data_IF_225264640708
#
_entry.id   IF_225264640708
#
_cell.length_a   1.000
_cell.length_b   1.000
_cell.length_c   1.000
_cell.angle_alpha   90.00
_cell.angle_beta   90.00
_cell.angle_gamma   90.00
#
_symmetry.space_group_name_H-M   'P 1'
#
loop_
_entity.id
_entity.type
_entity.pdbx_description
1 polymer ?
#
# COMPACT_ATOMS: atom_id res chain seq x y z
N UNK A 1 20.46 7.27 7.93
CA UNK A 1 19.44 7.80 8.82
C UNK A 1 19.57 7.35 9.94
N UNK A 2 19.14 7.88 11.27
CA UNK A 2 19.12 7.03 12.64
C UNK A 2 17.73 6.41 12.65
N UNK A 3 17.69 5.25 13.57
CA UNK A 3 17.00 3.94 13.74
C UNK A 3 15.49 4.75 14.21
N UNK A 4 15.33 5.49 14.71
CA UNK A 4 14.35 5.70 15.56
C UNK A 4 13.50 6.75 14.27
N UNK A 5 14.07 7.44 13.23
CA UNK A 5 13.34 8.16 12.23
C UNK A 5 13.28 7.08 10.95
N UNK A 6 13.85 5.99 11.08
CA UNK A 6 13.71 4.71 10.29
C UNK A 6 12.20 4.15 10.40
N UNK A 7 12.19 3.81 11.82
CA UNK A 7 11.33 2.91 12.34
C UNK A 7 9.98 3.48 11.87
N UNK A 8 9.94 4.97 12.78
CA UNK A 8 8.92 5.57 12.40
C UNK A 8 8.53 5.82 10.76
N UNK A 9 9.30 5.81 9.70
CA UNK A 9 8.93 6.47 8.57
C UNK A 9 8.14 4.63 7.76
N UNK A 10 9.10 3.72 8.33
CA UNK A 10 8.26 2.31 8.15
C UNK A 10 7.21 1.96 8.79
N UNK A 11 6.51 2.68 9.87
CA UNK A 11 5.10 2.47 10.65
C UNK A 11 4.70 3.04 9.67
N UNK A 12 4.59 4.17 8.67
CA UNK A 12 3.46 5.03 8.47
C UNK A 12 3.78 4.17 6.63
N UNK A 13 4.21 3.42 6.14
CA UNK A 13 4.03 2.72 5.16
C UNK A 13 3.43 1.86 5.76
N UNK A 14 3.35 1.14 6.86
CA UNK A 14 2.88 -0.27 7.01
C UNK A 14 1.46 0.20 7.48
N UNK A 15 1.28 1.38 7.95
CA UNK A 15 -0.29 2.25 8.26
C UNK A 15 -1.12 1.85 6.79
N UNK A 16 0.12 2.19 5.71
CA UNK A 16 -0.53 3.10 4.29
C UNK A 16 -1.03 1.01 3.99
N UNK A 17 -0.68 0.37 4.13
CA UNK A 17 -0.87 -1.06 3.77
C UNK A 17 -1.58 -2.01 4.10
N UNK A 18 -1.77 -1.43 5.50
CA UNK A 18 -3.26 -2.06 6.24
C UNK A 18 -4.52 -1.01 5.71
N UNK A 19 -4.22 0.14 4.86
CA UNK A 19 -5.57 0.88 4.35
C UNK A 19 -5.67 0.47 3.07
N UNK A 20 -4.52 -0.07 2.25
CA UNK A 20 -4.58 -0.75 0.83
C UNK A 20 -5.01 -2.21 1.04
N UNK A 21 -5.49 -3.14 2.16
CA UNK A 21 -5.42 -4.47 2.43
C UNK A 21 -7.31 -4.22 2.76
N UNK A 22 -7.56 -3.27 2.93
CA UNK A 22 -8.57 -2.17 3.13
C UNK A 22 -9.96 -1.80 2.28
N UNK A 23 -9.00 -1.74 1.27
CA UNK A 23 -9.67 -1.46 -0.06
C UNK A 23 -9.84 -2.97 -0.85
N UNK A 24 -9.36 -3.57 -0.90
CA UNK A 24 -9.37 -4.98 -1.39
C UNK A 24 -9.97 -6.09 -0.82
N UNK A 25 -9.52 -6.46 0.47
CA UNK A 25 -10.15 -7.52 1.58
C UNK A 25 -11.64 -7.63 0.89
N UNK A 26 -12.97 -6.45 0.74
CA UNK A 26 -14.00 -7.04 0.16
C UNK A 26 -14.52 -7.23 -0.90
N UNK A 27 -13.53 -7.83 -1.60
CA UNK A 27 -13.31 -7.95 -3.09
C UNK A 27 -14.70 -8.78 -3.33
N UNK A 28 -15.54 -9.23 -2.50
CA UNK A 28 -16.54 -10.60 -3.19
C UNK A 28 -18.14 -9.41 -3.45
N UNK A 29 -17.56 -8.04 -3.15
CA UNK A 29 -18.94 -7.39 -3.56
C UNK A 29 -19.10 -6.88 -4.94
N UNK A 30 -18.03 -7.33 -5.55
CA UNK A 30 -18.09 -6.75 -6.95
C UNK A 30 -18.97 -8.05 -7.93
N UNK A 31 -19.67 -7.19 -8.64
CA UNK A 31 -20.10 -8.26 -9.53
C UNK A 31 -19.42 -8.80 -10.72
N UNK A 32 -18.28 -7.67 -11.17
CA UNK A 32 -17.77 -8.23 -12.42
C UNK A 32 -16.33 -9.39 -12.01
N UNK A 33 -16.36 -10.30 -12.40
CA UNK A 33 -15.31 -11.49 -12.21
C UNK A 33 -14.27 -10.66 -12.33
N UNK A 34 -13.39 -10.20 -13.45
CA UNK A 34 -12.65 -9.82 -13.75
C UNK A 34 -11.87 -8.43 -12.30
N UNK A 35 -12.80 -7.96 -11.51
CA UNK A 35 -12.39 -7.78 -10.76
C UNK A 35 -12.09 -7.98 -9.42
N UNK A 36 -13.16 -9.28 -9.32
CA UNK A 36 -12.90 -9.98 -8.11
C UNK A 36 -11.91 -10.82 -7.68
N UNK A 37 -11.38 -11.18 -8.94
CA UNK A 37 -10.07 -11.84 -9.26
C UNK A 37 -8.63 -10.88 -8.89
N UNK A 38 -8.79 -10.11 -9.64
CA UNK A 38 -7.88 -8.89 -9.71
C UNK A 38 -8.06 -8.26 -8.33
N UNK A 39 -8.73 -8.30 -7.51
CA UNK A 39 -8.73 -7.04 -6.26
C UNK A 39 -8.07 -8.13 -5.08
N UNK A 40 -8.80 -9.80 -5.21
CA UNK A 40 -8.06 -10.56 -4.45
C UNK A 40 -6.59 -10.60 -4.62
N UNK A 41 -6.27 -11.00 -5.90
CA UNK A 41 -4.61 -10.84 -6.03
C UNK A 41 -4.03 -9.61 -5.32
N UNK A 42 -4.95 -8.52 -5.57
CA UNK A 42 -3.82 -7.36 -4.58
C UNK A 42 -3.88 -7.17 -3.65
N UNK A 43 -4.99 -8.01 -2.68
CA UNK A 43 -5.31 -8.43 -1.19
C UNK A 43 -4.02 -9.12 -0.61
N UNK A 44 -3.64 -10.19 -1.47
CA UNK A 44 -3.43 -10.95 -1.36
C UNK A 44 -1.57 -10.05 -1.09
N UNK A 45 -1.06 -9.72 -2.14
CA UNK A 45 0.01 -8.56 -2.38
C UNK A 45 0.33 -7.47 -1.40
N UNK A 46 -0.89 -7.18 -0.50
CA UNK A 46 -0.88 -6.00 0.46
C UNK A 46 -0.63 -6.86 1.09
N UNK A 47 -0.73 -8.23 1.91
CA UNK A 47 -0.55 -8.93 2.79
C UNK A 47 0.86 -9.47 2.79
N UNK A 48 1.43 -9.73 2.21
CA UNK A 48 3.02 -9.78 1.55
C UNK A 48 3.80 -8.31 1.99
N UNK A 49 2.90 -7.40 1.48
CA UNK A 49 3.74 -6.42 1.70
C UNK A 49 4.12 -6.11 3.48
N UNK A 50 2.57 -5.90 4.02
CA UNK A 50 2.35 -5.98 5.50
C UNK A 50 3.56 -6.62 6.55
N UNK A 51 3.24 -8.17 5.80
CA UNK A 51 4.24 -9.79 6.44
C UNK A 51 5.82 -9.37 6.50
N UNK A 52 6.04 -8.20 5.34
CA UNK A 52 7.68 -8.08 4.95
C UNK A 52 8.36 -6.88 5.86
N UNK A 53 7.14 -6.08 6.07
CA UNK A 53 7.52 -4.31 7.01
C UNK A 53 7.65 -5.17 8.31
N UNK A 54 6.67 -5.83 8.58
CA UNK A 54 6.67 -5.65 10.22
C UNK A 54 8.05 -7.23 10.83
N UNK A 55 8.55 -7.99 9.61
CA UNK A 55 10.02 -8.37 9.76
C UNK A 55 10.88 -7.66 9.85
N UNK A 56 10.60 -6.61 9.01
CA UNK A 56 11.85 -5.30 8.73
C UNK A 56 11.87 -4.46 10.34
N UNK A 57 10.63 -4.37 10.84
CA UNK A 57 10.55 -3.15 11.80
C UNK A 57 11.19 -4.14 13.15
N UNK A 58 10.98 -5.51 13.25
CA UNK A 58 11.28 -6.54 14.57
C UNK A 58 13.14 -6.66 13.92
N UNK A 59 12.77 -6.93 12.75
CA UNK A 59 15.03 -6.75 12.79
C UNK A 59 15.66 -5.34 12.96
N UNK A 60 14.64 -4.46 12.97
CA UNK A 60 15.38 -3.36 13.82
C UNK A 60 14.93 -2.99 14.93
N UNK A 61 14.36 -4.15 16.21
CA UNK A 61 14.55 -4.22 17.54
C UNK A 61 12.87 -3.34 17.95
N UNK A 62 12.29 -3.07 16.86
CA UNK A 62 11.12 -2.33 17.01
C UNK A 62 9.30 -2.97 17.39
N UNK A 63 8.94 -2.74 17.91
CA UNK A 63 7.33 -3.02 17.72
C UNK A 63 6.62 -2.91 16.38
N UNK A 64 6.04 -3.62 15.53
CA UNK A 64 5.32 -3.42 14.29
C UNK A 64 4.41 -2.25 15.45
N UNK A 65 3.72 -0.97 15.11
CA UNK A 65 2.54 -0.30 15.22
C UNK A 65 2.34 0.84 14.10
N UNK A 66 1.00 0.95 14.09
CA UNK A 66 -0.06 1.84 13.20
C UNK A 66 0.16 2.45 13.99
N UNK A 67 0.62 3.88 13.07
CA UNK A 67 0.53 5.61 13.75
C UNK A 67 -0.94 5.73 13.47
N UNK A 68 -2.03 5.24 13.23
CA UNK A 68 -3.42 5.28 13.35
C UNK A 68 -3.92 3.67 13.34
N UNK A 69 -4.47 3.73 14.86
CA UNK A 69 -5.48 2.18 14.93
C UNK A 69 -6.29 1.84 14.41
N UNK A 70 -6.32 2.25 13.18
CA UNK A 70 -7.37 2.36 12.02
C UNK A 70 -7.30 2.06 10.97
N UNK A 71 -5.93 1.72 10.34
CA UNK A 71 -5.57 1.19 9.13
C UNK A 71 -6.62 1.14 8.28
N UNK A 72 -7.34 -0.58 8.91
CA UNK A 72 -8.77 -1.21 8.45
C UNK A 72 -9.64 0.07 7.83
N UNK A 73 -9.83 0.69 8.95
CA UNK A 73 -11.26 2.01 9.22
C UNK A 73 -10.53 3.17 7.83
N UNK A 74 -9.36 3.16 7.66
CA UNK A 74 -8.89 4.39 6.76
C UNK A 74 -9.69 4.05 5.03
N UNK A 75 -9.62 2.53 4.76
CA UNK A 75 -10.53 2.31 3.67
C UNK A 75 -11.91 1.96 3.83
N UNK A 76 -12.35 1.76 4.84
CA UNK A 76 -14.05 1.56 5.21
C UNK A 76 -14.43 3.03 5.42
N UNK A 77 -13.61 3.92 5.93
CA UNK A 77 -14.02 5.59 5.89
C UNK A 77 -13.79 6.12 4.86
N UNK A 78 -13.06 5.74 4.15
CA UNK A 78 -12.82 6.53 2.64
C UNK A 78 -14.21 5.98 2.03
N UNK A 79 -14.60 4.76 1.88
CA UNK A 79 -16.04 3.57 1.31
C UNK A 79 -17.21 4.64 1.95
N UNK A 80 -17.07 4.89 2.94
CA UNK A 80 -18.25 5.26 3.87
C UNK A 80 -18.58 6.65 3.55
N UNK A 81 -17.31 8.04 3.42
CA UNK A 81 -17.29 9.31 3.23
C UNK A 81 -17.78 9.30 1.88
N UNK A 82 -17.10 8.62 1.19
CA UNK A 82 -17.06 8.70 -0.51
C UNK A 82 -18.46 8.25 -1.23
N UNK A 83 -19.53 7.53 -0.34
CA UNK A 83 -20.47 7.27 -1.54
C UNK A 83 -19.84 6.36 -2.29
N UNK A 84 -19.20 5.48 -1.94
CA UNK A 84 -18.86 4.72 -3.38
C UNK A 84 -19.67 3.56 -3.76
N UNK A 85 -21.00 3.96 -4.30
CA UNK A 85 -22.10 2.79 -4.97
C UNK A 85 -21.73 2.30 -6.01
N UNK A 86 -20.51 2.84 -6.94
CA UNK A 86 -20.55 2.60 -8.84
C UNK A 86 -18.95 1.99 -8.44
N UNK A 87 -18.73 1.01 -9.42
CA UNK A 87 -17.19 0.61 -9.56
C UNK A 87 -16.61 1.42 -10.28
N UNK A 88 -16.78 2.23 -10.83
CA UNK A 88 -16.47 3.10 -11.44
C UNK A 88 -15.71 4.42 -10.33
N UNK A 89 -16.41 5.07 -9.24
CA UNK A 89 -16.36 5.09 -8.34
C UNK A 89 -15.02 5.01 -7.34
N UNK A 90 -14.86 3.73 -7.05
CA UNK A 90 -14.27 2.71 -6.78
C UNK A 90 -13.04 2.93 -7.47
N UNK A 91 -13.02 2.14 -8.80
CA UNK A 91 -11.89 2.01 -9.40
C UNK A 91 -11.26 3.73 -9.63
N UNK A 92 -11.55 4.65 -9.80
CA UNK A 92 -10.96 6.17 -9.40
C UNK A 92 -10.48 6.23 -8.69
N UNK A 93 -11.13 5.90 -6.79
CA UNK A 93 -10.29 6.45 -5.91
C UNK A 93 -9.28 5.20 -5.40
N UNK A 94 -9.42 4.16 -5.74
CA UNK A 94 -8.10 3.24 -5.57
C UNK A 94 -7.36 3.35 -6.12
N UNK A 95 -7.22 3.89 -7.84
CA UNK A 95 -6.49 4.35 -8.67
C UNK A 95 -5.38 6.14 -8.14
N UNK A 96 -6.16 6.45 -7.57
CA UNK A 96 -5.62 7.39 -6.90
C UNK A 96 -4.80 7.46 -5.62
N UNK A 97 -5.30 6.26 -5.22
CA UNK A 97 -4.52 5.93 -3.97
C UNK A 97 -3.22 5.34 -3.77
N UNK A 98 -3.31 4.59 -5.12
CA UNK A 98 -2.28 3.78 -5.39
C UNK A 98 -1.06 4.17 -6.00
N UNK A 99 -1.64 5.57 -7.06
CA UNK A 99 -0.42 6.76 -6.70
C UNK A 99 -0.07 7.29 -6.22
N UNK A 100 -0.70 7.57 -5.40
CA UNK A 100 -0.08 8.72 -4.44
C UNK A 100 0.86 7.98 -2.98
N UNK A 101 0.67 6.14 -2.81
CA UNK A 101 1.56 5.51 -2.64
C UNK A 101 2.58 5.18 -2.96
N UNK A 102 2.84 4.97 -4.68
CA UNK A 102 3.81 4.74 -5.55
C UNK A 102 4.50 5.79 -5.20
N UNK A 103 4.50 7.01 -5.43
CA UNK A 103 4.82 8.33 -5.17
C UNK A 103 5.39 8.67 -4.19
N UNK A 104 4.96 8.15 -2.46
CA UNK A 104 5.20 8.29 -1.29
C UNK A 104 6.49 7.07 -1.15
N UNK A 105 6.67 6.17 -1.93
CA UNK A 105 7.50 4.91 -2.00
C UNK A 105 8.72 5.61 -2.69
N UNK A 106 8.33 6.19 -3.76
CA UNK A 106 9.50 6.01 -4.35
C UNK A 106 10.16 7.75 -3.91
N UNK A 107 9.79 8.59 -3.38
CA UNK A 107 10.69 9.76 -2.28
C UNK A 107 11.35 9.08 -1.08
N UNK A 108 10.64 7.63 -0.30
CA UNK A 108 11.47 7.28 0.52
C UNK A 108 12.65 6.26 0.11
N UNK A 109 12.34 5.59 -0.92
CA UNK A 109 13.53 5.04 -1.68
C UNK A 109 14.64 5.77 -1.71
N UNK A 110 14.40 6.73 -2.34
CA UNK A 110 15.33 7.92 -3.20
C UNK A 110 16.13 8.25 -1.63
N UNK A 111 15.36 8.61 -0.58
CA UNK A 111 16.29 9.22 0.51
C UNK A 111 16.82 8.12 1.15
N UNK A 112 16.83 6.68 1.23
CA UNK A 112 17.27 5.35 1.50
C UNK A 112 18.69 5.48 0.76
N UNK A 113 18.53 5.61 -0.65
CA UNK A 113 19.54 5.31 -1.54
C UNK A 113 20.80 6.95 -1.54
N UNK A 114 20.16 7.72 -0.73
CA UNK A 114 21.43 8.60 -0.04
C UNK A 114 22.18 8.13 0.65
N UNK A 115 21.87 7.44 1.53
CA UNK A 115 23.13 6.36 2.64
C UNK A 115 23.70 5.36 1.78
N UNK A 116 24.56 5.81 2.02
CA UNK A 116 25.78 4.68 1.29
C UNK A 116 25.99 3.22 1.93
N UNK A 117 24.60 3.24 3.39
CA UNK A 117 25.00 2.08 4.22
C UNK A 117 24.12 0.60 3.68
N UNK A 118 24.80 -0.34 4.14
CA UNK A 118 24.25 -1.72 3.14
C UNK A 118 23.14 -1.49 4.15
N UNK A 119 22.51 -1.52 5.53
CA UNK A 119 21.14 -1.47 5.85
C UNK A 119 20.56 -0.89 4.83
N UNK A 120 20.87 0.75 4.66
CA UNK A 120 19.32 1.39 3.87
C UNK A 120 19.36 1.17 2.29
N UNK A 121 20.59 0.46 2.16
CA UNK A 121 20.42 0.08 0.60
C UNK A 121 19.85 -1.53 0.28
N UNK A 122 19.56 -1.97 1.55
CA UNK A 122 18.86 -3.61 1.60
C UNK A 122 17.35 -3.28 1.92
N UNK A 123 16.73 -1.86 2.39
CA UNK A 123 15.48 -1.58 2.99
C UNK A 123 15.08 -0.71 1.12
N UNK A 124 16.05 -0.68 0.47
CA UNK A 124 15.43 0.18 -0.46
C UNK A 124 15.13 -0.92 -1.82
N UNK A 125 15.63 -1.50 -1.79
CA UNK A 125 15.74 -2.75 -2.56
C UNK A 125 14.55 -3.04 -2.47
N UNK A 126 14.33 -3.95 -1.33
CA UNK A 126 12.94 -4.23 -1.07
C UNK A 126 11.78 -3.46 -0.86
N UNK A 127 11.65 -2.42 -0.95
CA UNK A 127 10.51 -0.96 -0.74
C UNK A 127 10.27 -0.63 -2.25
N UNK A 128 11.41 -1.01 -3.01
CA UNK A 128 11.24 -0.68 -4.38
C UNK A 128 10.62 -1.64 -5.38
N UNK A 129 10.32 -2.72 -4.32
CA UNK A 129 9.72 -3.89 -4.99
C UNK A 129 7.77 -3.88 -4.58
N UNK A 130 7.67 -3.25 -3.92
CA UNK A 130 6.67 -2.59 -3.19
C UNK A 130 5.63 -1.53 -3.56
N UNK A 131 7.00 -0.83 -4.23
CA UNK A 131 6.85 0.80 -5.19
C UNK A 131 6.38 0.30 -6.26
N UNK A 132 6.92 -0.71 -6.91
CA UNK A 132 6.63 -1.03 -8.39
C UNK A 132 5.36 -1.64 -8.53
N UNK A 133 5.19 -2.34 -7.20
CA UNK A 133 3.87 -3.42 -7.33
C UNK A 133 2.42 -2.35 -7.65
N UNK A 134 2.43 -1.21 -6.65
CA UNK A 134 1.11 -0.26 -6.35
C UNK A 134 1.40 0.43 -7.79
N UNK A 135 2.28 0.96 -8.28
CA UNK A 135 2.45 1.28 -10.22
C UNK A 135 1.36 0.07 -10.81
N UNK A 136 2.00 -1.24 -10.85
CA UNK A 136 1.40 -2.04 -11.73
C UNK A 136 -0.41 -2.25 -11.41
N UNK A 137 -1.11 -2.29 -9.76
CA UNK A 137 -2.15 -1.80 -9.43
C UNK A 137 -2.57 -0.56 -9.95
N UNK A 138 -2.14 0.63 -9.97
CA UNK A 138 -2.71 1.51 -10.39
C UNK A 138 -3.23 1.65 -12.18
N UNK A 139 -2.07 1.06 -12.68
CA UNK A 139 -2.01 0.68 -14.15
C UNK A 139 -3.02 0.00 -14.41
N UNK A 140 -3.26 -0.80 -13.60
CA UNK A 140 -4.32 -1.56 -14.28
C UNK A 140 -5.63 -1.05 -13.66
N UNK A 141 -5.90 0.00 -12.79
CA UNK A 141 -7.15 0.12 -12.16
C UNK A 141 -7.44 1.20 -13.56
N UNK A 142 -6.08 2.22 -13.70
CA UNK A 142 -6.64 2.69 -15.52
C UNK A 142 -6.74 2.19 -16.08
N UNK A 143 -6.71 1.38 -16.79
CA UNK A 143 -7.02 0.84 -17.82
C UNK A 143 -8.43 -0.33 -17.76
N UNK A 144 -9.04 -0.72 -16.37
CA UNK A 144 -10.39 -0.97 -16.47
C UNK A 144 -11.20 0.05 -16.28
N UNK A 145 -10.48 1.48 -16.06
CA UNK A 145 -11.46 3.23 -16.06
C UNK A 145 -11.93 2.97 -17.23
N UNK A 146 -11.50 2.64 -18.55
CA UNK A 146 -11.35 3.02 -19.49
C UNK A 146 -12.77 2.16 -19.96
N UNK A 147 -13.21 1.35 -19.60
CA UNK A 147 -14.37 0.60 -19.93
C UNK A 147 -15.54 0.75 -19.18
N UNK A 148 -15.95 2.43 -18.57
CA UNK A 148 -16.81 2.88 -18.19
C UNK A 148 -16.76 4.45 -18.45
#
# INVERSE_FOLDING_TARGET
>A
MNDKELIKELNKILTLEHGHLGMYKDFLDFPEKEIRRTFRRFMEIEIEHIGKLENVIRNLGAKPSLLIETGDIFGKMLDITLNLTSTKNVLVTYSKIEIMSHQGYAKFVVKLEQDNNNREQFLSEFLAGNMLEAKLMHLWLEDQLKKY
#
